data_IF_958482876758
#
_entry.id   IF_958482876758
#
_cell.length_a   1.000
_cell.length_b   1.000
_cell.length_c   1.000
_cell.angle_alpha   90.00
_cell.angle_beta   90.00
_cell.angle_gamma   90.00
#
_symmetry.space_group_name_H-M   'P 1'
#
loop_
_entity.id
_entity.type
_entity.pdbx_description
1 polymer ?
#
# COMPACT_ATOMS: atom_id res chain seq x y z
N UNK A 1 -23.52 -29.86 -88.82
CA UNK A 1 -22.76 -30.38 -87.91
C UNK A 1 -21.87 -28.99 -87.25
N UNK A 2 -22.59 -28.97 -85.47
CA UNK A 2 -22.07 -27.86 -84.72
C UNK A 2 -20.69 -28.50 -83.99
N UNK A 3 -19.72 -28.01 -84.05
CA UNK A 3 -19.03 -28.11 -82.80
C UNK A 3 -18.98 -27.75 -81.47
N UNK A 4 -19.40 -27.97 -80.87
CA UNK A 4 -19.30 -27.26 -79.19
C UNK A 4 -18.34 -27.79 -78.46
N UNK A 5 -17.35 -26.65 -78.54
CA UNK A 5 -16.22 -26.28 -77.11
C UNK A 5 -16.34 -26.44 -75.56
N UNK A 6 -16.65 -27.15 -75.36
CA UNK A 6 -16.44 -26.74 -73.66
C UNK A 6 -14.72 -26.34 -73.43
N UNK A 7 -15.32 -25.22 -72.87
CA UNK A 7 -13.87 -24.78 -71.99
C UNK A 7 -14.68 -24.79 -70.75
N UNK A 8 -13.21 -25.43 -70.48
CA UNK A 8 -12.96 -25.86 -68.26
C UNK A 8 -11.91 -25.01 -67.70
N UNK A 9 -13.63 -23.96 -66.91
CA UNK A 9 -12.50 -23.12 -66.16
C UNK A 9 -12.27 -23.78 -65.08
N UNK A 10 -10.86 -23.71 -64.84
CA UNK A 10 -10.05 -24.38 -63.72
C UNK A 10 -10.11 -23.29 -62.79
N UNK A 11 -10.88 -23.26 -61.63
CA UNK A 11 -10.71 -22.00 -60.60
C UNK A 11 -9.87 -22.46 -59.82
N UNK A 12 -8.15 -21.94 -59.43
CA UNK A 12 -7.27 -22.08 -58.74
C UNK A 12 -7.81 -21.20 -57.27
N UNK A 13 -8.47 -21.66 -56.41
CA UNK A 13 -8.35 -20.93 -54.45
C UNK A 13 -7.12 -21.15 -53.93
N UNK A 14 -6.46 -19.82 -54.52
CA UNK A 14 -5.46 -19.69 -53.88
C UNK A 14 -5.32 -19.41 -51.93
N UNK A 15 -5.32 -20.24 -51.46
CA UNK A 15 -5.18 -20.30 -49.62
C UNK A 15 -4.61 -19.06 -49.49
N UNK A 16 -5.40 -18.14 -49.08
CA UNK A 16 -3.98 -16.82 -48.11
C UNK A 16 -4.12 -17.36 -46.72
N UNK A 17 -3.04 -18.25 -46.46
CA UNK A 17 -2.36 -18.49 -45.51
C UNK A 17 -1.43 -17.37 -44.68
N UNK A 18 -3.15 -16.73 -44.07
CA UNK A 18 -2.14 -15.40 -42.91
C UNK A 18 -1.77 -15.98 -41.87
N UNK A 19 -0.14 -15.84 -41.83
CA UNK A 19 0.21 -16.34 -40.68
C UNK A 19 -0.52 -15.12 -39.43
N UNK A 20 -1.22 -15.77 -38.59
CA UNK A 20 -1.35 -14.96 -37.11
C UNK A 20 -0.38 -14.85 -36.59
N UNK A 21 0.25 -13.72 -36.75
CA UNK A 21 1.22 -13.29 -35.41
C UNK A 21 0.41 -12.76 -33.87
N UNK A 22 0.76 -14.31 -33.50
CA UNK A 22 0.21 -14.02 -31.70
C UNK A 22 0.98 -12.81 -31.11
N UNK A 23 0.91 -11.79 -30.91
CA UNK A 23 1.00 -10.40 -30.22
C UNK A 23 1.16 -11.20 -28.68
N UNK A 24 2.02 -11.80 -28.43
CA UNK A 24 1.95 -12.03 -26.57
C UNK A 24 1.98 -10.62 -26.33
N UNK A 25 0.87 -10.20 -25.91
CA UNK A 25 1.06 -8.79 -24.84
C UNK A 25 2.08 -9.14 -23.33
N UNK A 26 3.11 -9.42 -23.57
CA UNK A 26 3.71 -9.17 -22.47
C UNK A 26 3.23 -8.27 -21.39
N UNK A 27 2.58 -8.26 -19.99
CA UNK A 27 2.13 -7.64 -19.35
C UNK A 27 3.56 -6.61 -18.61
N UNK A 28 3.41 -5.34 -18.88
CA UNK A 28 5.03 -4.68 -18.70
C UNK A 28 4.35 -4.66 -16.93
N UNK A 29 6.24 -5.45 -16.57
CA UNK A 29 6.39 -5.90 -15.23
C UNK A 29 6.03 -5.01 -14.35
N UNK A 30 5.47 -5.10 -13.31
CA UNK A 30 5.30 -4.11 -12.62
C UNK A 30 6.38 -3.63 -11.89
N UNK A 31 6.19 -1.93 -12.02
CA UNK A 31 7.47 -1.14 -11.64
C UNK A 31 7.58 -0.92 -10.35
N UNK A 32 6.63 -1.43 -9.63
CA UNK A 32 6.18 -1.65 -7.96
C UNK A 32 7.67 -2.08 -7.31
N UNK A 33 8.33 -1.39 -6.46
CA UNK A 33 9.27 -2.36 -5.57
C UNK A 33 8.71 -3.83 -5.14
N UNK A 34 9.52 -4.65 -4.89
CA UNK A 34 9.33 -5.85 -4.48
C UNK A 34 9.56 -6.20 -3.27
N UNK A 35 9.23 -6.83 -2.10
CA UNK A 35 9.86 -6.51 -0.70
C UNK A 35 10.81 -8.12 -0.59
N UNK A 36 12.07 -7.93 -0.44
CA UNK A 36 12.67 -9.16 -0.34
C UNK A 36 13.26 -9.95 1.03
N UNK A 37 13.03 -10.76 1.01
CA UNK A 37 13.68 -11.65 2.05
C UNK A 37 14.47 -11.01 3.86
N UNK A 38 15.31 -10.22 2.74
CA UNK A 38 16.30 -9.58 3.81
C UNK A 38 15.04 -8.15 4.51
N UNK A 39 14.24 -7.67 3.78
CA UNK A 39 13.49 -6.73 4.12
C UNK A 39 12.21 -7.63 5.24
N UNK A 40 11.72 -8.55 4.99
CA UNK A 40 11.10 -8.99 6.20
C UNK A 40 12.11 -9.48 7.52
N UNK A 41 13.44 -9.94 7.13
CA UNK A 41 13.48 -10.05 8.49
C UNK A 41 14.17 -9.00 9.03
N UNK A 42 14.34 -8.02 8.68
CA UNK A 42 14.66 -6.26 9.09
C UNK A 42 13.95 -6.34 10.66
N UNK A 43 15.10 -5.90 11.79
CA UNK A 43 14.30 -5.97 13.09
C UNK A 43 14.45 -3.92 13.28
N UNK A 44 13.36 -3.99 14.16
CA UNK A 44 13.22 -2.52 14.25
C UNK A 44 14.20 -1.99 15.61
N UNK A 45 15.46 -0.67 14.97
CA UNK A 45 16.59 -0.58 16.13
C UNK A 45 15.64 0.30 17.02
N UNK A 46 14.80 0.98 16.83
CA UNK A 46 14.12 1.95 17.97
C UNK A 46 13.55 1.77 18.81
N UNK A 47 13.32 1.95 20.04
CA UNK A 47 13.10 1.39 21.33
C UNK A 47 11.59 1.96 21.16
N UNK A 48 10.76 1.22 21.63
CA UNK A 48 9.11 1.77 21.55
C UNK A 48 9.08 2.22 23.09
N UNK A 49 9.76 4.18 23.30
CA UNK A 49 9.47 4.56 24.85
C UNK A 49 8.33 5.33 24.55
N UNK A 50 8.04 5.98 25.54
CA UNK A 50 6.70 7.22 25.72
C UNK A 50 7.36 7.91 24.63
N UNK A 51 8.02 8.85 24.90
CA UNK A 51 8.46 9.71 23.96
C UNK A 51 8.91 9.41 22.05
N UNK A 52 9.38 8.45 22.18
CA UNK A 52 9.33 8.39 20.39
C UNK A 52 7.75 7.84 20.28
N UNK A 53 6.85 7.22 20.58
CA UNK A 53 5.73 6.70 20.39
C UNK A 53 4.54 8.30 20.13
N UNK A 54 4.84 9.30 21.39
CA UNK A 54 4.20 10.36 21.35
C UNK A 54 4.78 11.16 20.01
N UNK A 55 5.82 11.37 19.43
CA UNK A 55 6.88 12.04 18.39
C UNK A 55 5.51 11.55 17.19
N UNK A 56 5.76 9.62 17.34
CA UNK A 56 5.28 9.22 15.68
C UNK A 56 3.97 9.34 15.37
N UNK A 57 3.33 9.98 16.75
CA UNK A 57 1.36 9.83 17.20
C UNK A 57 1.46 11.58 16.34
N UNK A 58 2.45 12.22 16.52
CA UNK A 58 2.18 13.38 16.22
C UNK A 58 2.32 13.59 14.53
N UNK A 59 3.00 12.99 14.28
CA UNK A 59 3.06 13.01 12.29
C UNK A 59 2.32 12.36 12.01
N UNK A 60 1.95 10.79 12.70
CA UNK A 60 0.64 9.94 12.11
C UNK A 60 -0.40 10.62 11.71
N UNK A 61 -0.81 11.73 12.86
CA UNK A 61 -2.17 12.22 12.72
C UNK A 61 -2.40 13.04 11.68
N UNK A 62 -1.21 13.51 10.66
CA UNK A 62 -1.07 14.68 9.63
C UNK A 62 -0.98 13.38 8.43
N UNK A 63 0.01 12.48 8.55
CA UNK A 63 0.13 11.73 6.94
C UNK A 63 -0.77 10.42 7.23
N UNK A 64 -1.13 10.02 8.53
CA UNK A 64 -1.80 8.31 8.14
C UNK A 64 -3.10 8.81 8.51
N UNK A 65 -3.24 9.41 9.60
CA UNK A 65 -4.81 9.36 10.27
C UNK A 65 -6.16 9.42 9.25
N UNK A 66 -5.81 10.06 8.33
CA UNK A 66 -7.05 10.07 7.00
C UNK A 66 -7.54 9.23 6.50
N UNK A 67 -6.55 8.28 6.57
CA UNK A 67 -7.24 6.76 6.09
C UNK A 67 -7.20 5.72 6.61
N UNK A 68 -6.29 5.61 7.80
CA UNK A 68 -6.19 4.65 9.53
C UNK A 68 -6.90 5.12 9.95
N UNK A 69 -7.59 6.40 10.67
CA UNK A 69 -8.09 7.06 11.51
C UNK A 69 -6.98 6.86 13.10
N UNK A 70 -7.30 8.09 13.89
CA UNK A 70 -6.43 8.65 15.09
C UNK A 70 -6.09 7.32 15.97
N UNK A 71 -7.24 6.10 15.83
CA UNK A 71 -7.19 5.13 16.96
C UNK A 71 -6.15 4.06 15.89
N UNK A 72 -5.78 4.02 14.88
CA UNK A 72 -5.96 2.63 13.96
C UNK A 72 -6.69 2.22 13.96
N UNK A 73 -8.08 2.36 13.48
CA UNK A 73 -9.49 1.52 13.88
C UNK A 73 -9.41 1.19 12.18
N UNK A 74 -8.90 1.71 10.85
CA UNK A 74 -9.09 2.09 9.84
C UNK A 74 -10.50 2.67 8.81
N UNK A 75 -10.96 3.38 10.02
CA UNK A 75 -12.04 4.35 9.96
C UNK A 75 -11.71 5.49 9.45
N UNK A 76 -10.67 6.30 8.68
CA UNK A 76 -10.52 7.30 8.52
C UNK A 76 -11.29 8.28 7.27
N UNK A 77 -11.38 9.31 7.60
CA UNK A 77 -12.91 9.98 6.32
C UNK A 77 -12.27 9.75 5.11
N UNK A 78 -10.88 9.67 4.44
CA UNK A 78 -10.38 9.54 3.14
C UNK A 78 -10.36 7.93 2.98
N UNK A 79 -10.74 7.42 4.06
CA UNK A 79 -10.46 5.53 3.59
C UNK A 79 -12.16 5.62 3.17
N UNK A 80 -12.92 6.34 3.92
CA UNK A 80 -14.56 6.07 3.64
C UNK A 80 -14.99 6.64 2.28
N UNK A 81 -14.53 7.69 2.27
CA UNK A 81 -14.23 8.42 0.73
C UNK A 81 -14.03 7.28 -0.36
N UNK A 82 -13.33 6.73 -0.50
CA UNK A 82 -12.13 6.23 -1.34
C UNK A 82 -12.60 4.43 -1.31
N UNK A 83 -13.82 4.40 -0.57
CA UNK A 83 -14.09 3.04 0.09
C UNK A 83 -13.62 2.18 0.14
N UNK A 84 -12.40 2.46 0.68
CA UNK A 84 -11.23 1.87 1.06
C UNK A 84 -11.47 0.50 2.25
N UNK A 85 -11.14 -0.94 2.35
CA UNK A 85 -11.34 -2.32 3.19
C UNK A 85 -9.77 -2.22 4.40
N UNK A 86 -9.81 -1.06 4.90
CA UNK A 86 -8.53 -1.09 6.02
C UNK A 86 -8.78 -2.11 7.16
N UNK A 87 -7.20 -2.40 7.87
CA UNK A 87 -7.22 -3.17 8.43
C UNK A 87 -7.44 -2.41 10.20
N UNK A 88 -8.22 -2.82 11.12
CA UNK A 88 -8.51 -2.53 12.53
C UNK A 88 -6.85 -3.22 12.87
N UNK A 89 -5.93 -2.12 13.86
CA UNK A 89 -4.64 -1.97 14.14
C UNK A 89 -5.27 -2.40 15.60
N UNK A 90 -6.13 -2.09 16.52
CA UNK A 90 -6.11 -2.41 17.58
C UNK A 90 -6.91 -3.77 18.21
N UNK A 91 -7.07 -4.45 17.13
CA UNK A 91 -6.85 -6.20 16.77
C UNK A 91 -5.65 -6.70 16.85
N UNK A 92 -5.05 -7.20 17.56
CA UNK A 92 -3.92 -7.34 17.73
C UNK A 92 -3.50 -8.84 16.55
N UNK A 93 -4.47 -9.42 16.09
CA UNK A 93 -4.44 -10.58 15.41
C UNK A 93 -4.21 -10.02 13.81
N UNK A 94 -5.24 -8.31 13.32
CA UNK A 94 -4.68 -8.14 12.25
C UNK A 94 -3.21 -7.62 11.65
N UNK A 95 -2.43 -7.51 13.08
CA UNK A 95 -0.92 -8.20 12.76
C UNK A 95 0.07 -8.37 12.61
N UNK A 96 -0.69 -10.11 13.10
CA UNK A 96 0.21 -11.01 14.10
C UNK A 96 1.42 -11.45 12.88
N UNK A 97 1.03 -11.69 11.94
CA UNK A 97 1.59 -12.21 10.71
C UNK A 97 2.41 -11.67 9.91
N UNK A 98 2.45 -10.28 10.41
CA UNK A 98 3.08 -9.29 9.67
C UNK A 98 4.68 -8.71 10.60
N UNK A 99 6.21 -8.67 10.02
CA UNK A 99 7.08 -8.30 10.87
C UNK A 99 6.99 -7.20 10.66
N UNK A 100 8.10 -6.67 11.66
CA UNK A 100 8.85 -5.42 11.42
C UNK A 100 9.28 -4.89 10.69
N UNK A 101 9.47 -5.56 9.78
CA UNK A 101 10.54 -5.56 8.47
C UNK A 101 9.52 -4.80 7.25
N UNK A 102 8.65 -6.00 7.12
CA UNK A 102 7.33 -5.80 6.54
C UNK A 102 6.35 -4.60 6.92
N UNK A 103 6.36 -4.77 8.16
CA UNK A 103 5.58 -2.93 8.09
C UNK A 103 6.78 -1.84 7.90
N UNK A 104 7.41 -1.37 8.44
CA UNK A 104 8.73 -0.83 7.82
C UNK A 104 8.82 -0.79 6.13
N UNK A 105 8.90 -1.79 5.54
CA UNK A 105 9.31 -1.49 3.83
C UNK A 105 7.62 -0.87 3.22
N UNK A 106 6.40 -1.35 3.58
CA UNK A 106 5.22 -1.39 3.78
C UNK A 106 5.15 0.55 3.75
N UNK A 107 5.05 1.16 4.93
CA UNK A 107 5.25 2.24 5.49
C UNK A 107 6.39 2.92 4.41
N UNK A 108 7.48 2.26 3.92
CA UNK A 108 8.81 3.28 3.43
C UNK A 108 8.30 3.13 1.47
N UNK A 109 7.52 2.18 1.03
CA UNK A 109 7.78 1.96 -0.45
C UNK A 109 5.90 2.30 -0.88
N UNK A 110 4.87 1.98 0.23
CA UNK A 110 3.65 1.53 -0.29
C UNK A 110 3.33 0.55 -0.41
N UNK A 111 1.77 -0.41 -0.75
CA UNK A 111 1.15 -1.11 -1.12
C UNK A 111 -0.45 -0.60 -1.63
N UNK A 112 0.03 -0.95 -2.98
CA UNK A 112 -1.34 -0.97 -3.62
C UNK A 112 -1.90 0.69 -3.73
N UNK A 113 -2.85 1.35 -3.21
CA UNK A 113 -3.44 2.27 -2.88
C UNK A 113 -2.72 3.35 -1.55
N UNK A 114 -2.30 2.39 -1.22
CA UNK A 114 -0.88 2.89 0.07
C UNK A 114 0.38 3.79 -0.34
N UNK A 115 0.40 4.98 -0.48
CA UNK A 115 1.54 5.40 -1.04
C UNK A 115 2.80 5.24 0.03
N UNK A 116 3.84 4.95 -0.26
CA UNK A 116 4.73 4.98 0.16
C UNK A 116 5.46 6.34 1.18
N UNK A 117 6.19 6.35 2.03
CA UNK A 117 6.77 7.52 2.94
C UNK A 117 8.54 7.80 2.43
N UNK A 118 9.12 6.61 2.08
CA UNK A 118 10.23 6.76 1.98
C UNK A 118 11.45 8.15 1.29
N UNK A 119 10.63 8.62 1.11
CA UNK A 119 11.57 10.05 0.50
C UNK A 119 10.62 11.48 1.36
N UNK A 120 9.95 11.03 2.15
CA UNK A 120 9.41 12.39 2.65
C UNK A 120 9.42 12.33 4.01
N UNK A 121 10.11 11.00 4.68
CA UNK A 121 10.44 11.01 6.16
C UNK A 121 11.78 9.76 6.52
N UNK A 122 12.53 10.42 7.36
CA UNK A 122 13.09 9.73 7.65
C UNK A 122 13.46 8.35 8.01
N UNK A 123 14.26 7.37 8.14
CA UNK A 123 14.47 5.93 8.44
C UNK A 123 14.48 6.25 9.93
N UNK A 124 14.48 6.52 10.62
CA UNK A 124 14.05 6.73 12.21
C UNK A 124 12.84 6.77 12.62
N UNK A 125 11.91 7.92 11.96
CA UNK A 125 10.35 8.10 12.14
C UNK A 125 9.80 6.63 11.44
N UNK A 126 9.95 6.41 10.04
CA UNK A 126 9.44 5.22 9.59
C UNK A 126 9.23 3.65 10.91
N UNK A 127 10.72 3.76 11.44
CA UNK A 127 10.58 2.45 12.63
C UNK A 127 10.04 3.33 13.65
N UNK A 128 10.00 4.48 14.36
CA UNK A 128 8.65 4.73 15.42
C UNK A 128 7.23 4.67 14.79
N UNK A 129 7.04 5.00 13.52
CA UNK A 129 5.58 4.36 13.09
C UNK A 129 5.51 3.17 13.11
N UNK A 130 6.21 2.43 12.83
CA UNK A 130 6.45 0.57 12.98
C UNK A 130 5.87 0.56 15.12
N UNK A 131 6.76 1.31 15.93
CA UNK A 131 6.46 0.94 16.83
C UNK A 131 4.79 1.55 17.32
N UNK A 132 4.67 2.48 16.51
CA UNK A 132 3.46 3.52 17.12
C UNK A 132 1.96 2.23 16.77
N UNK A 133 1.94 1.65 15.51
CA UNK A 133 1.37 0.81 14.93
C UNK A 133 1.42 -0.55 15.89
N UNK A 134 1.84 -1.01 16.29
CA UNK A 134 2.38 -2.33 17.21
C UNK A 134 1.36 -1.68 18.59
N UNK A 135 1.49 -0.87 18.54
CA UNK A 135 0.69 0.12 19.68
C UNK A 135 -0.79 0.25 20.57
N UNK A 136 -1.47 -0.20 18.98
CA UNK A 136 -2.57 0.39 19.04
C UNK A 136 -3.36 -0.78 19.58
N UNK A 137 -2.83 -2.43 19.13
CA UNK A 137 -3.19 -3.17 19.56
C UNK A 137 -3.08 -3.58 21.05
N UNK A 138 -1.86 -3.03 21.82
CA UNK A 138 -2.09 -3.23 23.02
C UNK A 138 -2.53 -2.94 23.94
N UNK A 139 -3.31 -3.45 24.73
CA UNK A 139 -4.23 -3.22 26.02
C UNK A 139 -3.84 -2.06 26.72
N UNK A 140 -4.72 -0.80 26.93
CA UNK A 140 -3.97 0.06 27.47
C UNK A 140 -3.27 1.69 26.36
N UNK A 141 -3.04 1.26 25.71
CA UNK A 141 -2.79 2.18 24.79
C UNK A 141 -3.12 3.48 24.13
N UNK A 142 -4.49 3.71 24.69
CA UNK A 142 -5.56 4.36 24.58
C UNK A 142 -5.89 5.37 25.57
N UNK A 143 -4.92 6.06 26.49
CA UNK A 143 -4.05 6.98 26.95
C UNK A 143 -3.27 7.94 26.77
N UNK A 144 -3.10 8.99 25.81
CA UNK A 144 -2.19 10.06 25.63
C UNK A 144 -3.17 10.93 24.36
N UNK A 145 -4.72 10.78 24.05
CA UNK A 145 -5.08 12.24 23.88
C UNK A 145 -5.83 12.81 24.49
N UNK A 146 -5.33 13.29 25.89
CA UNK A 146 -5.58 14.70 26.67
C UNK A 146 -5.01 15.68 25.24
N UNK A 147 -5.71 16.49 24.50
CA UNK A 147 -5.08 17.55 24.52
C UNK A 147 -4.79 18.66 25.84
N UNK A 148 -3.54 18.59 25.77
CA UNK A 148 -2.82 19.81 27.30
C UNK A 148 -3.65 20.89 26.89
N UNK A 149 -4.20 21.45 27.61
CA UNK A 149 -4.98 22.62 27.29
C UNK A 149 -4.10 23.53 27.11
N UNK A 150 -4.56 24.01 26.17
CA UNK A 150 -4.07 25.84 25.24
C UNK A 150 -4.33 26.66 26.89
N UNK A 151 -3.22 27.16 27.67
CA UNK A 151 -2.95 28.10 28.33
C UNK A 151 -3.63 29.45 27.12
N UNK A 152 -4.46 30.04 27.93
CA UNK A 152 -5.15 31.40 27.26
C UNK A 152 -3.48 32.35 26.83
N UNK A 153 -3.34 32.63 25.31
CA UNK A 153 -2.60 33.70 25.21
C UNK A 153 -3.04 35.39 25.66
N UNK A 154 -2.42 36.21 26.76
CA UNK A 154 -2.84 37.44 26.59
C UNK A 154 -3.26 38.09 25.18
N UNK A 155 -4.45 38.80 25.41
CA UNK A 155 -4.68 39.78 24.67
C UNK A 155 -4.25 40.94 24.62
N UNK A 156 -3.47 41.51 24.07
CA UNK A 156 -3.00 42.81 24.26
C UNK A 156 -4.15 43.69 22.79
#
# INVERSE_FOLDING_TARGET
MRRTLFVASAVVLCGIFSPRLIYTQEKPASTEPQMTPEDVAKKNPIASTAESLAEARKFFGYNCAMCHGKSGDGKGDLAADMKLELRDWRDPASLEKLTDGELFWIISNGKGKMPGNGDREKENMRWKYVNLVRSFGKKGAAVADKPKSETPQPQN
#
